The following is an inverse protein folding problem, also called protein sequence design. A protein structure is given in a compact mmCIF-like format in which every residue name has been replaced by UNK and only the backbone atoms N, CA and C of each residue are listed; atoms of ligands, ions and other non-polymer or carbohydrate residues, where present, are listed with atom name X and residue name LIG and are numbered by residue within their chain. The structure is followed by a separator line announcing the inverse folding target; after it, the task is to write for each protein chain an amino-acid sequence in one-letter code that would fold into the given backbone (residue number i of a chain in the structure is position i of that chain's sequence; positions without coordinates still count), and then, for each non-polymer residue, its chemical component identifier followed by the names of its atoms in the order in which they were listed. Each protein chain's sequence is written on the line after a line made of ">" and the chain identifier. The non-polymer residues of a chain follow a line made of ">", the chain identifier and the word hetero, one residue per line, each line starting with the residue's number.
data_IF_962735893666
#
_entry.id   IF_962735893666
#
_cell.length_a   1.000
_cell.length_b   1.000
_cell.length_c   1.000
_cell.angle_alpha   90.00
_cell.angle_beta   90.00
_cell.angle_gamma   90.00
#
_symmetry.space_group_name_H-M   'P 1'
#
loop_
_entity.id
_entity.type
_entity.pdbx_description
1 polymer ?
#
# COMPACT_ATOMS: atom_id res chain seq x y z
N UNK A 1 -0.02 -6.75 -18.97
CA UNK A 1 -1.33 -6.63 -18.62
C UNK A 1 -1.30 -7.08 -17.47
N UNK A 2 -0.53 -6.31 -16.37
CA UNK A 2 -0.65 -6.45 -15.21
C UNK A 2 -2.00 -6.64 -13.90
N UNK A 3 -3.17 -7.36 -14.64
CA UNK A 3 -4.56 -7.21 -13.96
C UNK A 3 -4.59 -7.93 -12.45
N UNK A 4 -3.53 -8.54 -11.88
CA UNK A 4 -3.71 -9.44 -10.76
C UNK A 4 -2.39 -9.00 -9.70
N UNK A 5 -1.97 -7.82 -9.67
CA UNK A 5 -0.86 -7.62 -8.59
C UNK A 5 -1.18 -7.70 -7.15
N UNK A 6 -1.14 -8.60 -6.62
CA UNK A 6 -1.55 -8.39 -5.45
C UNK A 6 -0.21 -9.10 -4.54
N UNK A 7 -0.16 -8.16 -3.22
CA UNK A 7 1.02 -8.13 -2.20
C UNK A 7 0.10 -8.94 -1.39
N UNK A 8 0.95 -10.01 -0.77
CA UNK A 8 0.35 -10.59 0.89
C UNK A 8 0.95 -10.95 1.74
N UNK A 9 0.64 -10.64 2.49
CA UNK A 9 1.22 -10.48 4.70
C UNK A 9 1.02 -10.74 5.67
N UNK A 10 1.20 -11.63 6.13
CA UNK A 10 0.27 -11.73 8.07
C UNK A 10 -1.16 -11.75 7.67
N UNK A 11 -1.86 -12.07 6.86
CA UNK A 11 -3.11 -12.42 6.86
C UNK A 11 -4.56 -11.17 5.96
N UNK A 12 -3.17 -10.20 5.84
CA UNK A 12 -3.43 -9.14 4.63
C UNK A 12 -3.00 -9.39 2.98
N UNK A 13 -4.55 -9.16 2.48
CA UNK A 13 -4.17 -9.04 0.81
C UNK A 13 -4.31 -7.92 0.25
N UNK A 14 -3.37 -6.97 -0.20
CA UNK A 14 -3.02 -5.77 -0.84
C UNK A 14 -3.19 -5.84 -1.95
N UNK A 15 -4.68 -5.02 -2.90
CA UNK A 15 -4.88 -5.65 -4.42
C UNK A 15 -4.28 -3.84 -4.88
N UNK A 16 -2.99 -3.96 -5.48
CA UNK A 16 -2.59 -2.91 -6.45
C UNK A 16 -3.56 -2.22 -7.08
N UNK A 17 -4.47 -3.25 -7.98
CA UNK A 17 -4.94 -2.82 -9.26
C UNK A 17 -6.26 -2.08 -8.72
N UNK A 18 -6.76 -2.72 -8.01
CA UNK A 18 -8.29 -2.28 -7.13
C UNK A 18 -8.19 -1.33 -5.81
N UNK A 19 -6.59 -1.05 -5.38
CA UNK A 19 -6.73 -0.19 -4.51
C UNK A 19 -7.09 -0.36 -3.01
N UNK A 20 -7.44 -2.17 -2.99
CA UNK A 20 -8.15 -2.47 -2.12
C UNK A 20 -7.20 -3.53 -0.43
N UNK A 21 -7.36 -2.81 0.30
CA UNK A 21 -6.80 -4.15 1.49
C UNK A 21 -8.31 -5.05 1.92
N UNK A 22 -7.54 -6.11 1.83
CA UNK A 22 -8.47 -7.18 2.66
C UNK A 22 -7.61 -8.32 3.55
N UNK A 23 -8.30 -8.34 5.14
CA UNK A 23 -7.59 -8.51 5.69
C UNK A 23 -8.46 -10.19 6.29
N UNK A 24 -7.92 -11.58 6.50
CA UNK A 24 -8.37 -12.55 6.69
C UNK A 24 -9.78 -12.35 6.07
N UNK A 25 -9.81 -12.02 4.72
CA UNK A 25 -11.41 -12.27 4.09
C UNK A 25 -12.00 -11.13 3.85
N UNK A 26 -12.02 -9.68 5.08
CA UNK A 26 -12.79 -9.11 5.06
C UNK A 26 -11.89 -7.85 4.15
N UNK A 27 -13.00 -6.46 3.45
CA UNK A 27 -12.55 -5.71 2.86
C UNK A 27 -12.50 -4.37 3.91
N UNK A 28 -10.97 -3.95 4.01
CA UNK A 28 -10.34 -3.11 4.89
C UNK A 28 -10.46 -1.45 4.27
N UNK A 29 -11.56 -1.11 4.56
CA UNK A 29 -11.80 0.92 3.99
C UNK A 29 -10.78 1.59 4.22
N UNK A 30 -9.31 1.66 3.46
CA UNK A 30 -8.45 2.92 3.65
C UNK A 30 -8.53 3.65 3.22
N UNK A 31 -8.17 4.79 3.06
CA UNK A 31 -8.03 6.33 2.89
C UNK A 31 -6.71 6.32 1.63
N UNK A 32 -7.05 6.63 0.01
CA UNK A 32 -6.30 6.48 -0.93
C UNK A 32 -4.45 6.97 0.04
N UNK A 33 -4.39 7.67 0.60
CA UNK A 33 -3.03 8.28 1.32
C UNK A 33 -2.80 6.73 2.00
N UNK A 34 -3.34 6.71 2.65
CA UNK A 34 -2.70 5.42 4.05
C UNK A 34 -2.53 4.01 2.66
N UNK A 35 -3.32 3.73 2.12
CA UNK A 35 -3.27 2.79 0.96
C UNK A 35 -1.47 3.17 -0.06
N UNK A 36 -1.32 4.02 -0.04
CA UNK A 36 -0.21 4.41 -0.86
C UNK A 36 0.74 4.21 0.01
N UNK A 37 1.04 4.82 1.19
CA UNK A 37 1.80 4.46 2.41
C UNK A 37 1.93 3.07 2.38
N UNK A 38 0.98 2.38 2.86
CA UNK A 38 1.04 0.79 2.74
C UNK A 38 1.57 0.22 1.68
N UNK A 39 1.01 0.22 1.01
CA UNK A 39 1.90 -0.26 -0.57
C UNK A 39 3.38 0.38 -0.50
N UNK A 40 3.90 1.08 -0.24
CA UNK A 40 5.20 1.46 -0.14
C UNK A 40 6.23 0.91 0.67
N UNK A 41 5.48 0.53 1.39
CA UNK A 41 6.13 -0.03 2.62
C UNK A 41 6.29 -1.69 2.47
N UNK A 42 5.14 -2.06 1.97
CA UNK A 42 5.11 -3.68 1.69
C UNK A 42 5.83 -4.15 0.20
N UNK A 43 5.69 -3.10 -0.91
CA UNK A 43 6.76 -2.86 -2.21
C UNK A 43 8.23 -3.25 -1.51
N UNK A 44 8.77 -2.16 -0.62
CA UNK A 44 10.01 -2.15 -0.15
C UNK A 44 10.59 -2.75 1.47
N UNK A 45 9.60 -3.79 0.83
CA UNK A 45 9.60 -4.52 2.65
C UNK A 45 11.25 -4.97 2.72
N UNK A 46 11.94 -4.53 3.65
CA UNK A 46 13.22 -5.50 4.32
C UNK A 46 14.30 -4.37 4.32
N UNK A 47 13.68 -3.07 3.40
CA UNK A 47 14.62 -1.87 3.53
C UNK A 47 13.92 -0.74 4.35
N UNK A 48 15.20 0.29 4.61
CA UNK A 48 14.59 1.21 4.97
C UNK A 48 13.71 2.44 4.42
N UNK A 49 12.10 2.57 5.02
CA UNK A 49 11.70 3.59 4.09
C UNK A 49 11.88 4.90 5.39
N UNK A 50 11.94 5.94 4.54
CA UNK A 50 12.46 7.56 5.28
C UNK A 50 10.82 8.19 5.46
N UNK A 51 10.77 8.85 6.35
CA UNK A 51 9.72 9.65 6.29
C UNK A 51 9.35 10.62 5.23
N UNK A 52 10.28 11.55 4.60
CA UNK A 52 10.47 12.19 3.39
C UNK A 52 9.77 11.34 2.17
N UNK A 53 10.01 9.81 2.02
CA UNK A 53 9.47 8.72 1.01
C UNK A 53 8.05 8.47 0.93
N UNK A 54 7.95 8.59 2.64
CA UNK A 54 5.92 8.12 3.11
C UNK A 54 5.87 9.07 3.00
N UNK A 55 5.89 10.18 2.72
CA UNK A 55 5.81 11.73 2.37
C UNK A 55 4.74 11.95 1.13
N UNK A 56 6.39 12.32 0.20
CA UNK A 56 5.80 11.50 -1.23
C UNK A 56 4.68 10.73 -1.39
N UNK A 57 5.06 9.37 -1.38
CA UNK A 57 3.98 8.46 -1.65
C UNK A 57 2.41 8.96 -1.13
N UNK A 58 2.38 9.45 0.12
CA UNK A 58 1.11 9.49 0.25
C UNK A 58 0.46 11.45 -0.04
N UNK A 59 1.13 12.15 -0.52
CA UNK A 59 1.05 13.31 -0.62
C UNK A 59 2.03 13.93 -1.39
N UNK A 60 2.31 13.83 -2.33
CA UNK A 60 3.37 14.28 -3.60
C UNK A 60 2.99 15.71 -3.88
N UNK A 61 1.62 16.21 -3.70
CA UNK A 61 1.68 17.74 -3.74
C UNK A 61 1.33 18.52 -2.50
N UNK A 62 2.75 18.45 -1.58
CA UNK A 62 2.86 19.00 -0.39
C UNK A 62 4.33 19.40 -0.29
N UNK A 63 4.95 20.32 -1.13
CA UNK A 63 6.62 21.11 -1.43
C UNK A 63 5.58 22.19 -1.26
#
# INVERSE_FOLDING_TARGET
>A
MDADRRLTFEGFSLDLANERLVCDGEVVALTPKAFAVLRRLVEDNGKLVTKAELLRAGWPDTH
#
